data_IF_990632152253
#
_entry.id   IF_990632152253
#
_cell.length_a   1.000
_cell.length_b   1.000
_cell.length_c   1.000
_cell.angle_alpha   90.00
_cell.angle_beta   90.00
_cell.angle_gamma   90.00
#
_symmetry.space_group_name_H-M   'P 1'
#
loop_
_entity.id
_entity.type
_entity.pdbx_description
1 polymer ?
#
# COMPACT_ATOMS: atom_id res chain seq x y z
N UNK A 1 -8.57 -2.98 -17.12
CA UNK A 1 -7.87 -4.17 -15.99
C UNK A 1 -6.81 -2.92 -14.89
N UNK A 2 -7.41 -1.87 -15.20
CA UNK A 2 -7.01 -0.49 -14.37
C UNK A 2 -8.27 0.40 -13.60
N UNK A 3 -8.80 -0.36 -12.78
CA UNK A 3 -9.94 0.27 -12.45
C UNK A 3 -10.13 -0.28 -10.79
N UNK A 4 -9.39 -1.09 -10.47
CA UNK A 4 -9.79 -1.66 -8.66
C UNK A 4 -8.84 -0.51 -7.94
N UNK A 5 -7.82 0.12 -8.51
CA UNK A 5 -7.33 1.02 -7.56
C UNK A 5 -8.60 2.47 -7.10
N UNK A 6 -8.98 2.46 -5.61
CA UNK A 6 -9.66 3.32 -5.24
C UNK A 6 -9.05 4.57 -5.24
N UNK A 7 -9.65 5.26 -6.09
CA UNK A 7 -9.55 6.51 -6.57
C UNK A 7 -10.11 7.99 -5.71
N UNK A 8 -9.62 7.90 -4.48
CA UNK A 8 -10.06 8.68 -3.11
C UNK A 8 -9.17 8.28 -1.74
N UNK A 9 -9.29 9.20 -1.25
CA UNK A 9 -8.43 9.12 0.01
C UNK A 9 -8.94 8.03 0.91
N UNK A 10 -7.79 7.31 1.91
CA UNK A 10 -8.43 6.46 2.21
C UNK A 10 -8.85 6.68 4.18
N UNK A 11 -9.91 6.71 4.64
CA UNK A 11 -10.44 7.25 5.39
C UNK A 11 -10.86 6.20 6.73
N UNK A 12 -9.68 6.07 7.76
CA UNK A 12 -9.41 5.01 8.80
C UNK A 12 -9.53 5.13 10.07
N UNK A 13 -10.26 4.62 11.23
CA UNK A 13 -9.76 4.81 12.43
C UNK A 13 -9.12 3.52 12.84
N UNK A 14 -8.20 3.86 13.69
CA UNK A 14 -6.66 3.48 13.80
C UNK A 14 -6.57 3.50 15.54
N UNK A 15 -6.39 2.35 16.20
CA UNK A 15 -5.21 1.97 17.47
C UNK A 15 -4.43 3.08 17.49
N UNK A 16 -3.80 3.19 18.77
CA UNK A 16 -2.40 4.07 18.85
C UNK A 16 -1.34 2.47 18.39
N UNK A 17 -0.34 2.87 17.53
CA UNK A 17 0.61 1.79 16.76
C UNK A 17 1.67 2.38 16.12
N UNK A 18 2.34 1.34 15.58
CA UNK A 18 2.98 1.62 14.07
C UNK A 18 2.28 1.30 12.85
N UNK A 19 2.39 1.53 11.72
CA UNK A 19 1.76 1.02 10.46
C UNK A 19 2.69 1.70 9.52
N UNK A 20 2.60 0.60 8.52
CA UNK A 20 3.77 0.84 7.10
C UNK A 20 3.03 1.52 6.11
N UNK A 21 3.05 2.57 5.74
CA UNK A 21 2.10 4.02 4.51
C UNK A 21 2.72 3.25 3.23
N UNK A 22 1.92 2.77 2.52
CA UNK A 22 2.48 2.69 0.97
C UNK A 22 2.69 3.59 0.45
N UNK A 23 3.97 4.47 0.14
CA UNK A 23 3.67 5.94 -0.95
C UNK A 23 4.56 5.02 -2.35
N UNK A 24 4.58 4.04 -2.40
CA UNK A 24 5.12 3.44 -4.19
C UNK A 24 4.23 3.78 -4.78
N UNK A 25 2.56 3.02 -4.91
CA UNK A 25 1.59 2.79 -5.39
C UNK A 25 1.63 1.39 -6.20
N UNK A 26 2.57 0.63 -5.92
CA UNK A 26 2.79 -0.61 -6.02
C UNK A 26 2.45 -1.87 -4.87
N UNK A 27 1.84 -1.43 -4.05
CA UNK A 27 1.32 -2.28 -3.08
C UNK A 27 0.20 -3.16 -3.25
N UNK A 28 -0.15 -4.77 -3.52
CA UNK A 28 -1.49 -5.16 -3.53
C UNK A 28 -2.56 -5.18 -2.37
N UNK A 29 -2.45 -4.64 -1.09
CA UNK A 29 -3.02 -3.93 -0.18
C UNK A 29 -2.88 -2.74 0.64
N UNK A 30 -2.93 -1.92 -0.75
CA UNK A 30 -3.38 -0.42 -0.01
C UNK A 30 -4.30 0.03 0.75
N UNK A 31 -4.23 0.93 1.97
CA UNK A 31 -3.25 1.68 2.09
C UNK A 31 -1.65 1.39 3.08
N UNK A 32 -1.80 0.14 2.91
CA UNK A 32 -0.64 -0.57 3.08
C UNK A 32 0.25 -1.10 2.94
N UNK A 33 1.81 -1.09 3.23
CA UNK A 33 2.95 -1.42 2.93
C UNK A 33 3.11 -3.04 2.48
N UNK A 34 3.09 -3.77 1.66
CA UNK A 34 2.79 -5.22 1.58
C UNK A 34 4.65 -5.68 1.09
N UNK A 35 5.46 -4.96 1.07
CA UNK A 35 6.86 -5.30 0.39
C UNK A 35 7.15 -4.69 -0.83
N UNK A 36 5.88 -4.65 -1.65
CA UNK A 36 6.36 -4.72 -3.38
C UNK A 36 7.14 -3.44 -4.03
N UNK A 37 7.48 -2.44 -2.84
CA UNK A 37 8.35 -1.20 -3.12
C UNK A 37 9.91 -1.86 -3.53
N UNK A 38 10.07 -3.28 -2.76
CA UNK A 38 11.42 -3.59 -2.68
C UNK A 38 11.79 -4.18 -4.21
N UNK A 39 13.17 -3.45 -4.93
CA UNK A 39 13.26 -4.28 -5.51
C UNK A 39 13.20 -5.83 -6.02
N UNK A 40 12.81 -6.29 -6.60
CA UNK A 40 12.69 -7.86 -6.91
C UNK A 40 13.97 -8.19 -7.37
N UNK A 41 15.26 -8.95 -6.80
CA UNK A 41 16.23 -9.64 -7.23
C UNK A 41 15.53 -10.64 -7.63
N UNK A 42 16.12 -10.71 -9.21
CA UNK A 42 16.10 -11.29 -9.72
C UNK A 42 17.67 -12.59 -9.55
N UNK A 43 17.05 -13.78 -9.01
CA UNK A 43 18.28 -14.86 -8.92
C UNK A 43 18.16 -15.00 -10.44
#
# INVERSE_FOLDING_TARGET
MADDVVKGPYLMVMNPGVYFWCSCGGSKTPPFCDGSHAPKKKK
#
